data_IF_730174157387
#
_entry.id   IF_730174157387
#
_cell.length_a   1.000
_cell.length_b   1.000
_cell.length_c   1.000
_cell.angle_alpha   90.00
_cell.angle_beta   90.00
_cell.angle_gamma   90.00
#
_symmetry.space_group_name_H-M   'P 1'
#
loop_
_entity.id
_entity.type
_entity.pdbx_description
1 polymer ?
#
# COMPACT_ATOMS: atom_id res chain seq x y z
N UNK A 1 0.44 -16.59 -1.51
CA UNK A 1 -1.00 -15.93 -1.86
C UNK A 1 -1.86 -17.39 -1.51
N UNK A 2 -1.62 -18.61 -2.08
CA UNK A 2 -2.39 -19.36 -1.42
C UNK A 2 -2.82 -19.45 -0.28
N UNK A 3 -1.98 -19.55 0.80
CA UNK A 3 -1.94 -19.43 2.03
C UNK A 3 -2.80 -17.93 2.71
N UNK A 4 -2.36 -16.82 2.63
CA UNK A 4 -2.99 -15.70 3.16
C UNK A 4 -4.76 -15.99 2.58
N UNK A 5 -4.99 -16.36 1.47
CA UNK A 5 -6.56 -16.16 1.17
C UNK A 5 -6.86 -17.74 1.57
N UNK A 6 -6.41 -18.55 2.02
CA UNK A 6 -7.33 -19.63 2.40
C UNK A 6 -7.37 -19.31 4.35
N UNK A 7 -6.35 -18.63 4.48
CA UNK A 7 -6.39 -18.00 6.29
C UNK A 7 -7.57 -16.91 6.52
N UNK A 8 -7.62 -15.97 5.51
CA UNK A 8 -8.82 -14.74 5.32
C UNK A 8 -9.72 -15.83 5.16
N UNK A 9 -10.13 -16.66 4.53
CA UNK A 9 -11.75 -16.95 4.18
C UNK A 9 -11.81 -18.19 5.62
N UNK A 10 -11.09 -18.97 6.42
CA UNK A 10 -10.71 -19.66 7.16
C UNK A 10 -11.41 -18.48 8.65
N UNK A 11 -10.86 -17.33 8.67
CA UNK A 11 -11.24 -16.39 9.83
C UNK A 11 -12.78 -15.61 9.30
N UNK A 12 -13.20 -15.37 8.08
CA UNK A 12 -14.48 -15.12 7.85
C UNK A 12 -15.38 -16.32 8.05
N UNK A 13 -15.05 -17.77 7.48
CA UNK A 13 -16.11 -18.38 7.95
C UNK A 13 -16.30 -18.71 9.86
N UNK A 14 -15.66 -18.86 10.29
CA UNK A 14 -15.46 -18.57 11.68
C UNK A 14 -16.05 -18.11 12.84
N UNK A 15 -16.18 -16.62 11.80
CA UNK A 15 -16.57 -15.44 12.72
C UNK A 15 -18.31 -14.95 11.90
N UNK A 16 -19.67 -15.63 11.38
CA UNK A 16 -20.54 -15.76 10.87
C UNK A 16 -20.49 -14.02 10.69
N UNK A 17 -20.16 -13.86 9.33
CA UNK A 17 -19.67 -12.03 8.32
C UNK A 17 -21.11 -12.17 7.70
N UNK A 18 -22.26 -11.60 7.67
CA UNK A 18 -23.01 -11.21 6.46
C UNK A 18 -22.47 -10.80 5.49
N UNK A 19 -23.10 -12.17 4.54
CA UNK A 19 -22.41 -12.29 3.04
C UNK A 19 -22.55 -11.15 2.34
N UNK A 20 -22.47 -10.09 2.07
CA UNK A 20 -22.51 -8.81 1.48
C UNK A 20 -20.63 -8.31 1.86
N UNK A 21 -20.77 -8.17 3.49
CA UNK A 21 -18.98 -8.01 3.84
C UNK A 21 -18.01 -8.87 3.33
N UNK A 22 -18.37 -9.81 2.77
CA UNK A 22 -17.63 -11.46 2.72
C UNK A 22 -17.17 -10.86 1.30
N UNK A 23 -18.52 -10.48 0.45
CA UNK A 23 -17.87 -10.36 -1.01
C UNK A 23 -17.10 -9.00 -1.40
N UNK A 24 -17.52 -7.90 -0.19
CA UNK A 24 -16.76 -6.75 -0.70
C UNK A 24 -15.40 -7.09 0.00
N UNK A 25 -14.91 -8.13 0.97
CA UNK A 25 -13.40 -8.29 1.11
C UNK A 25 -12.92 -9.11 -0.03
N UNK A 26 -13.58 -9.99 -0.72
CA UNK A 26 -13.33 -10.56 -1.80
C UNK A 26 -13.21 -9.21 -2.71
N UNK A 27 -14.20 -8.85 -3.24
CA UNK A 27 -13.68 -7.71 -4.40
C UNK A 27 -12.92 -6.66 -4.04
N UNK A 28 -12.42 -6.15 -2.92
CA UNK A 28 -10.94 -5.51 -2.10
C UNK A 28 -9.39 -6.57 -2.97
N UNK A 29 -9.71 -7.64 -1.72
CA UNK A 29 -8.19 -8.98 -2.74
C UNK A 29 -8.16 -9.14 -3.79
N UNK A 30 -9.19 -8.84 -5.16
CA UNK A 30 -9.21 -8.91 -6.42
C UNK A 30 -8.92 -7.89 -7.04
N UNK A 31 -9.26 -6.85 -6.59
CA UNK A 31 -8.67 -5.05 -6.78
C UNK A 31 -7.19 -4.89 -6.50
N UNK A 32 -6.98 -5.70 -5.33
CA UNK A 32 -5.64 -5.33 -4.62
C UNK A 32 -4.63 -6.45 -5.49
N UNK A 33 -4.82 -7.31 -5.42
CA UNK A 33 -4.56 -8.45 -6.93
C UNK A 33 -3.94 -7.97 -7.95
N UNK A 34 -4.88 -7.10 -8.52
CA UNK A 34 -5.06 -6.77 -10.09
C UNK A 34 -3.85 -5.69 -9.97
N UNK A 35 -3.97 -4.84 -9.10
CA UNK A 35 -3.37 -3.41 -8.63
C UNK A 35 -1.55 -3.66 -8.72
N UNK A 36 -1.64 -4.01 -7.50
CA UNK A 36 -0.35 -4.70 -7.24
C UNK A 36 0.74 -5.87 -6.49
N UNK A 37 -0.09 -6.90 -7.89
CA UNK A 37 0.27 -8.39 -8.10
C UNK A 37 0.66 -9.10 -7.12
N UNK A 38 -0.35 -8.49 -5.67
CA UNK A 38 -0.52 -8.95 -4.11
C UNK A 38 1.26 -8.91 -3.34
N UNK A 39 1.92 -8.07 -3.99
CA UNK A 39 2.90 -8.01 -3.06
C UNK A 39 2.75 -6.37 -2.94
N UNK A 40 2.91 -5.91 -1.47
CA UNK A 40 3.28 -4.75 -0.88
C UNK A 40 4.26 -4.03 -0.94
N UNK A 41 3.97 -2.94 -1.84
CA UNK A 41 5.21 -2.19 -1.75
C UNK A 41 6.39 -2.31 -0.80
N UNK A 42 6.11 -1.86 0.50
CA UNK A 42 6.87 -1.68 1.75
C UNK A 42 7.80 -3.23 1.79
N UNK A 43 6.75 -4.40 1.28
CA UNK A 43 7.43 -5.80 1.03
C UNK A 43 8.85 -6.04 0.08
N UNK A 44 8.30 -5.63 -0.85
CA UNK A 44 9.09 -5.61 -2.19
C UNK A 44 10.58 -4.89 -2.34
N UNK A 45 10.50 -3.43 -0.93
CA UNK A 45 12.18 -2.99 -0.69
C UNK A 45 12.21 -3.40 0.34
N UNK A 46 11.82 -4.37 1.30
CA UNK A 46 12.10 -4.43 2.64
C UNK A 46 13.84 -5.13 2.74
N UNK A 47 13.71 -5.94 1.57
CA UNK A 47 15.46 -6.25 1.15
C UNK A 47 17.12 -5.94 1.23
N UNK A 48 16.04 -4.68 0.33
CA UNK A 48 17.17 -3.95 0.00
C UNK A 48 17.68 -2.65 1.30
N UNK A 49 18.94 -2.39 1.57
CA UNK A 49 19.30 -1.33 2.20
C UNK A 49 18.90 -0.14 2.32
N UNK A 50 18.87 0.91 3.11
CA UNK A 50 18.26 2.14 3.77
C UNK A 50 18.22 2.97 2.36
N UNK A 51 19.79 3.44 1.64
CA UNK A 51 19.69 4.23 0.92
C UNK A 51 19.10 4.11 -0.58
N UNK A 52 19.07 2.71 -0.87
CA UNK A 52 18.13 2.66 -2.44
C UNK A 52 16.79 2.42 -2.51
N UNK A 53 16.38 1.75 -0.71
CA UNK A 53 14.71 2.16 -0.72
C UNK A 53 14.70 3.26 -0.48
N UNK A 54 15.19 3.84 0.06
CA UNK A 54 14.63 5.75 -0.33
C UNK A 54 14.81 6.47 -1.57
N UNK A 55 15.87 5.96 -1.98
CA UNK A 55 15.76 6.35 -3.53
C UNK A 55 14.36 6.38 -4.50
N UNK A 56 13.92 4.63 -4.57
CA UNK A 56 12.77 4.12 -5.00
C UNK A 56 11.58 4.78 -4.25
N UNK A 57 11.47 4.93 -2.70
CA UNK A 57 10.51 5.47 -2.61
C UNK A 57 10.16 7.21 -2.60
N UNK A 58 11.58 8.03 -2.66
CA UNK A 58 11.56 9.47 -3.21
C UNK A 58 10.90 9.36 -4.44
N UNK A 59 11.28 8.56 -5.53
CA UNK A 59 11.25 8.45 -7.11
C UNK A 59 9.76 8.31 -7.44
N UNK A 60 9.12 7.27 -6.29
CA UNK A 60 8.15 7.30 -6.66
C UNK A 60 6.59 7.75 -6.19
N UNK A 61 7.35 8.55 -4.86
CA UNK A 61 6.65 9.92 -3.71
C UNK A 61 6.89 10.78 -4.47
N UNK A 62 7.31 11.52 -5.19
CA UNK A 62 7.67 12.88 -5.32
C UNK A 62 7.02 13.64 -6.32
N UNK A 63 6.56 12.60 -7.00
CA UNK A 63 5.39 13.14 -8.43
C UNK A 63 3.98 13.30 -7.73
N UNK A 64 3.91 12.78 -6.71
CA UNK A 64 2.62 13.00 -5.37
C UNK A 64 2.38 14.06 -5.02
N UNK A 65 3.36 14.41 -4.15
CA UNK A 65 3.98 15.63 -3.75
C UNK A 65 4.21 16.55 -4.30
N UNK A 66 4.09 17.28 -5.02
CA UNK A 66 4.42 17.97 -6.35
C UNK A 66 3.10 18.23 -6.14
N UNK A 67 2.06 17.66 -6.40
CA UNK A 67 0.53 17.96 -7.19
C UNK A 67 -0.12 18.41 -5.90
N UNK A 68 0.18 18.60 -5.06
CA UNK A 68 -0.45 19.23 -3.70
C UNK A 68 -0.21 20.42 -3.35
N UNK A 69 -0.80 21.70 -3.26
CA UNK A 69 -0.15 22.79 -3.53
C UNK A 69 -0.26 23.44 -1.70
N UNK A 70 -0.61 22.52 -1.01
CA UNK A 70 0.06 22.80 0.44
C UNK A 70 1.82 22.43 0.61
N UNK A 71 2.34 21.50 -0.26
CA UNK A 71 4.06 21.07 -0.19
C UNK A 71 4.46 22.67 -1.21
N UNK A 72 3.87 23.48 -1.64
CA UNK A 72 4.80 24.40 -2.56
C UNK A 72 5.55 24.87 -2.16
N UNK A 73 5.25 25.40 -1.21
CA UNK A 73 6.60 26.17 -0.32
C UNK A 73 7.41 25.59 1.20
N UNK A 74 7.51 24.07 1.19
CA UNK A 74 8.28 23.47 2.14
C UNK A 74 9.58 23.27 1.36
N UNK A 75 10.76 23.31 2.31
CA UNK A 75 11.72 23.13 2.13
C UNK A 75 12.29 21.13 1.60
N UNK A 76 13.02 20.72 0.58
CA UNK A 76 13.62 19.93 -0.06
C UNK A 76 13.65 18.80 1.02
N UNK A 77 13.99 18.94 1.68
CA UNK A 77 14.40 18.25 3.54
C UNK A 77 13.09 17.93 3.90
N UNK A 78 12.43 18.45 4.09
CA UNK A 78 10.76 18.04 4.68
C UNK A 78 10.07 17.36 3.57
N UNK A 79 10.38 17.75 2.02
CA UNK A 79 9.62 16.86 0.87
C UNK A 79 10.24 15.44 1.11
N UNK A 80 11.07 15.28 1.03
CA UNK A 80 12.23 13.85 1.26
C UNK A 80 11.68 13.54 3.00
N UNK A 81 11.40 13.91 4.13
CA UNK A 81 11.01 13.49 5.15
C UNK A 81 9.03 13.09 5.23
N UNK A 82 8.57 13.50 4.29
CA UNK A 82 7.34 13.21 3.96
C UNK A 82 7.05 12.01 3.26
N UNK A 83 7.96 12.09 2.21
CA UNK A 83 8.08 11.13 1.02
C UNK A 83 8.63 9.61 1.85
N UNK A 84 9.54 9.87 2.55
CA UNK A 84 10.10 8.89 3.51
C UNK A 84 9.15 7.90 4.26
N UNK A 85 7.95 8.52 4.81
CA UNK A 85 7.05 8.50 5.86
C UNK A 85 5.56 7.95 4.95
N UNK A 86 5.11 8.35 3.51
CA UNK A 86 4.50 8.43 2.78
C UNK A 86 3.92 6.14 2.31
N UNK A 87 2.77 6.12 2.60
CA UNK A 87 2.61 4.61 2.45
C UNK A 87 1.19 4.61 0.99
N UNK A 88 1.45 3.66 0.74
CA UNK A 88 0.54 3.46 -0.56
C UNK A 88 -0.57 2.77 0.01
N UNK A 89 -1.97 3.03 -0.27
CA UNK A 89 -3.21 2.24 0.62
C UNK A 89 -3.82 2.55 -0.65
N UNK A 90 -5.05 1.13 -1.01
CA UNK A 90 -5.79 0.96 -2.18
C UNK A 90 -7.17 1.31 -1.20
N UNK A 91 -8.36 2.00 -2.05
CA UNK A 91 -9.30 1.88 -1.26
C UNK A 91 -10.39 1.57 -2.60
N UNK A 92 -11.76 1.10 -2.42
CA UNK A 92 -12.49 0.95 -2.96
C UNK A 92 -13.87 0.68 -2.63
#
# INVERSE_FOLDING_TARGET
MRVKRRDSKHWMHHRLRPQELRERVRRYDQYKWVNTRGDDEETLFQNLPKDPRRDIKHHLCMGLVWRVPLFDNMDERLLDAICEQLKPALYT
#
